data_IF_668195677196
#
_entry.id   IF_668195677196
#
_cell.length_a   1.000
_cell.length_b   1.000
_cell.length_c   1.000
_cell.angle_alpha   90.00
_cell.angle_beta   90.00
_cell.angle_gamma   90.00
#
_symmetry.space_group_name_H-M   'P 1'
#
loop_
_entity.id
_entity.type
_entity.pdbx_description
1 polymer ?
#
# COMPACT_ATOMS: atom_id res chain seq x y z
N UNK A 1 -5.43 39.40 40.84
CA UNK A 1 -3.40 39.46 40.82
C UNK A 1 -2.44 38.23 41.57
N UNK A 2 -3.17 37.52 42.59
CA UNK A 2 -2.62 36.54 43.56
C UNK A 2 -2.89 35.02 42.53
N UNK A 3 -3.14 34.96 42.14
CA UNK A 3 -4.37 33.95 41.08
C UNK A 3 -4.01 33.61 40.27
N UNK A 4 -3.04 35.19 39.21
CA UNK A 4 -1.89 34.56 38.04
C UNK A 4 -0.74 34.31 38.43
N UNK A 5 -0.41 35.03 39.97
CA UNK A 5 1.01 34.64 40.13
C UNK A 5 1.15 33.26 40.85
N UNK A 6 0.10 32.34 41.07
CA UNK A 6 0.25 31.04 41.58
C UNK A 6 0.10 30.13 40.65
N UNK A 7 -0.79 30.41 39.14
CA UNK A 7 -1.12 29.82 38.07
C UNK A 7 0.68 29.93 37.67
N UNK A 8 1.38 31.05 37.39
CA UNK A 8 2.39 30.71 36.48
C UNK A 8 3.85 30.17 37.68
N UNK A 9 3.45 29.97 39.02
CA UNK A 9 4.45 29.28 39.78
C UNK A 9 3.85 27.67 39.53
N UNK A 10 2.73 27.41 39.18
CA UNK A 10 2.49 25.78 38.97
C UNK A 10 2.88 25.80 37.83
N UNK A 11 3.14 26.65 36.54
CA UNK A 11 3.61 26.25 35.43
C UNK A 11 5.20 25.99 35.39
N UNK A 12 5.68 27.02 36.28
CA UNK A 12 7.54 26.65 36.37
C UNK A 12 7.86 25.61 37.10
N UNK A 13 6.62 25.42 38.17
CA UNK A 13 7.22 23.69 39.12
C UNK A 13 7.12 22.25 38.51
N UNK A 14 5.97 22.38 37.59
CA UNK A 14 5.79 21.40 36.39
C UNK A 14 6.96 21.37 35.25
N UNK A 15 7.02 22.63 35.02
CA UNK A 15 8.45 22.75 33.73
C UNK A 15 9.75 22.18 34.57
N UNK A 16 10.21 22.62 35.56
CA UNK A 16 10.99 22.17 36.25
C UNK A 16 11.10 20.32 36.88
N UNK A 17 9.99 20.22 37.15
CA UNK A 17 9.94 18.62 37.51
C UNK A 17 10.01 18.19 35.71
N UNK A 18 9.46 17.91 34.85
CA UNK A 18 9.52 17.68 33.76
C UNK A 18 11.18 17.48 33.55
N UNK A 19 11.78 19.04 33.54
CA UNK A 19 13.52 18.81 33.26
C UNK A 19 13.84 18.08 34.07
N UNK A 20 13.83 17.54 35.20
CA UNK A 20 14.60 16.49 36.12
C UNK A 20 14.15 15.27 35.80
N UNK A 21 12.95 14.72 35.24
CA UNK A 21 12.44 13.63 35.05
C UNK A 21 13.22 13.33 33.71
N UNK A 22 13.12 14.44 32.58
CA UNK A 22 14.12 13.89 31.16
C UNK A 22 15.87 13.58 31.60
N UNK A 23 16.42 14.71 32.26
CA UNK A 23 17.53 14.49 32.60
C UNK A 23 17.51 13.42 33.59
N UNK A 24 16.99 12.40 34.62
CA UNK A 24 16.76 11.23 34.89
C UNK A 24 16.97 9.92 33.86
N UNK A 25 15.50 10.34 33.32
CA UNK A 25 15.24 8.95 31.77
C UNK A 25 16.54 9.32 30.94
N UNK A 26 17.60 10.02 30.71
CA UNK A 26 19.16 10.20 30.04
C UNK A 26 20.30 9.86 30.42
N UNK A 27 20.05 9.48 31.60
CA UNK A 27 21.36 8.79 32.59
C UNK A 27 20.71 7.64 33.21
N UNK A 28 19.57 7.23 33.63
CA UNK A 28 19.44 5.98 34.00
C UNK A 28 18.40 5.59 33.32
N UNK A 29 17.57 5.74 32.02
CA UNK A 29 17.21 4.50 31.39
C UNK A 29 17.52 4.15 29.92
N UNK A 30 17.69 2.74 29.82
CA UNK A 30 17.92 2.58 28.16
C UNK A 30 16.68 3.58 27.53
N UNK A 31 17.60 3.86 26.29
CA UNK A 31 16.62 3.72 25.05
C UNK A 31 15.60 3.89 25.01
N UNK A 32 14.26 4.01 24.70
CA UNK A 32 12.78 3.59 25.22
C UNK A 32 13.47 2.38 23.15
N UNK A 33 12.67 1.23 23.07
CA UNK A 33 13.33 0.49 22.16
C UNK A 33 12.84 1.66 20.92
N UNK A 34 13.35 2.14 20.01
CA UNK A 34 12.66 2.53 19.22
C UNK A 34 11.83 1.46 18.66
N UNK A 35 10.50 1.61 17.86
CA UNK A 35 9.87 1.06 17.40
C UNK A 35 10.68 0.44 16.19
N UNK A 36 11.12 -0.91 16.23
CA UNK A 36 11.99 -1.40 15.75
C UNK A 36 12.48 -0.66 14.12
N UNK A 37 13.33 0.33 14.23
CA UNK A 37 13.42 2.16 13.59
C UNK A 37 12.81 2.30 12.58
N UNK A 38 11.65 1.48 13.06
CA UNK A 38 10.42 1.29 11.26
C UNK A 38 11.76 0.37 10.52
N UNK A 39 12.14 -0.38 10.68
CA UNK A 39 12.86 -0.95 10.27
C UNK A 39 13.70 0.14 8.81
N UNK A 40 14.36 1.45 9.38
CA UNK A 40 14.00 2.42 7.96
C UNK A 40 13.97 1.26 6.45
N UNK A 41 12.36 1.02 6.03
CA UNK A 41 12.32 0.01 5.34
C UNK A 41 13.29 0.77 4.19
N UNK A 42 14.46 0.71 3.94
CA UNK A 42 15.30 1.17 2.59
C UNK A 42 14.22 0.39 1.55
N UNK A 43 13.32 1.21 1.10
CA UNK A 43 12.68 0.69 0.03
C UNK A 43 13.07 1.07 -1.34
N UNK A 44 13.12 0.08 -2.16
CA UNK A 44 13.41 -0.34 -3.21
C UNK A 44 14.03 1.35 -3.41
N UNK A 45 15.10 1.62 -3.81
CA UNK A 45 15.50 2.79 -4.54
C UNK A 45 14.92 2.63 -6.31
N UNK A 46 13.70 3.26 -6.48
CA UNK A 46 13.20 3.05 -7.86
C UNK A 46 14.33 3.78 -8.63
N UNK A 47 15.42 3.15 -9.53
CA UNK A 47 16.34 3.68 -9.72
C UNK A 47 15.90 4.40 -11.00
N UNK A 48 15.23 5.87 -10.69
CA UNK A 48 15.27 6.43 -11.75
C UNK A 48 16.37 6.04 -13.06
N UNK A 49 15.90 6.28 -14.11
CA UNK A 49 16.39 5.68 -15.43
C UNK A 49 17.40 4.54 -15.59
N UNK A 50 17.23 3.63 -14.47
CA UNK A 50 17.28 2.39 -14.83
C UNK A 50 16.09 1.41 -15.43
N UNK A 51 14.85 1.82 -14.90
CA UNK A 51 13.67 0.59 -15.93
C UNK A 51 12.52 2.02 -15.84
N UNK A 52 12.41 2.84 -14.32
CA UNK A 52 11.35 3.73 -14.81
C UNK A 52 11.59 5.19 -15.22
N UNK A 53 10.61 5.82 -15.90
CA UNK A 53 10.64 7.02 -16.15
C UNK A 53 9.72 8.25 -15.21
N UNK A 54 10.07 9.42 -15.20
CA UNK A 54 9.07 10.23 -14.78
C UNK A 54 7.97 10.12 -15.61
N UNK A 55 6.23 10.33 -14.83
CA UNK A 55 5.17 10.47 -15.70
C UNK A 55 4.35 12.00 -14.67
N UNK A 56 3.96 12.62 -15.67
CA UNK A 56 3.34 13.48 -14.99
C UNK A 56 2.34 13.53 -13.98
N UNK A 57 1.45 12.49 -14.73
CA UNK A 57 0.57 12.16 -13.73
C UNK A 57 0.47 11.51 -12.56
N UNK A 58 1.34 10.29 -12.69
CA UNK A 58 1.77 9.01 -11.67
C UNK A 58 3.07 9.32 -10.93
N UNK A 59 3.95 10.08 -11.25
CA UNK A 59 4.92 10.15 -10.79
C UNK A 59 6.30 9.67 -11.61
N UNK A 60 6.12 7.83 -11.68
CA UNK A 60 6.82 7.61 -12.20
C UNK A 60 6.44 6.33 -12.67
N UNK A 61 6.72 5.93 -13.84
CA UNK A 61 6.10 4.82 -14.79
C UNK A 61 6.97 3.52 -15.10
N UNK A 62 6.88 2.63 -15.24
CA UNK A 62 8.14 1.48 -15.94
C UNK A 62 8.39 2.10 -17.56
N UNK A 63 9.06 1.93 -17.86
CA UNK A 63 9.95 2.16 -19.22
C UNK A 63 9.15 0.76 -20.01
N UNK A 64 8.69 1.53 -21.13
CA UNK A 64 8.21 0.70 -22.30
C UNK A 64 9.60 -0.20 -22.85
N UNK A 65 9.03 -1.94 -23.32
CA UNK A 65 9.99 -2.43 -23.81
C UNK A 65 11.13 -2.93 -23.36
N UNK A 66 11.03 -2.56 -21.93
CA UNK A 66 12.44 -2.99 -21.26
C UNK A 66 12.81 -4.30 -20.42
N UNK A 67 14.11 -4.61 -20.58
CA UNK A 67 14.93 -5.14 -19.65
C UNK A 67 16.04 -4.77 -18.93
N UNK A 68 15.72 -5.13 -17.37
CA UNK A 68 16.29 -4.57 -16.30
C UNK A 68 17.10 -5.89 -15.13
N UNK A 69 17.44 -5.44 -14.29
CA UNK A 69 18.35 -6.14 -13.80
C UNK A 69 18.08 -5.13 -12.27
N UNK A 70 16.76 -5.83 -11.68
CA UNK A 70 16.73 -5.62 -9.90
C UNK A 70 18.25 -6.14 -9.07
N UNK A 71 18.97 -5.07 -8.84
CA UNK A 71 19.98 -5.27 -8.06
C UNK A 71 20.00 -4.99 -6.40
N UNK A 72 19.77 -5.92 -5.74
CA UNK A 72 19.55 -5.24 -4.15
C UNK A 72 20.36 -6.09 -3.28
N UNK A 73 20.83 -6.07 -1.97
CA UNK A 73 21.79 -7.30 -1.41
C UNK A 73 20.97 -8.60 -1.30
N UNK A 74 19.94 -8.26 -1.06
CA UNK A 74 18.89 -9.55 -1.07
C UNK A 74 18.26 -10.21 -2.43
N UNK A 75 18.20 -9.75 -3.57
CA UNK A 75 17.21 -9.67 -4.92
C UNK A 75 18.26 -9.72 -6.25
N UNK A 76 18.51 -10.67 -6.75
CA UNK A 76 18.96 -10.48 -7.90
C UNK A 76 18.11 -10.80 -8.93
N UNK A 77 17.45 -10.13 -10.08
CA UNK A 77 16.49 -10.71 -10.83
C UNK A 77 16.25 -9.60 -11.91
N UNK A 78 16.55 -10.29 -13.13
CA UNK A 78 16.24 -10.05 -14.30
C UNK A 78 14.98 -9.87 -14.47
N UNK A 79 14.33 -8.55 -15.09
CA UNK A 79 13.08 -8.51 -15.08
C UNK A 79 12.46 -7.37 -16.81
N UNK A 80 11.13 -8.34 -16.93
CA UNK A 80 11.56 -7.34 -18.27
C UNK A 80 9.80 -6.39 -17.79
N UNK A 81 9.38 -5.55 -19.15
CA UNK A 81 8.32 -4.59 -19.44
C UNK A 81 8.07 -4.63 -20.58
N UNK A 82 6.77 -4.99 -21.03
CA UNK A 82 6.31 -4.92 -22.41
C UNK A 82 6.46 -2.98 -22.75
N UNK A 83 5.62 -3.17 -24.21
CA UNK A 83 5.44 -2.03 -24.89
C UNK A 83 4.64 -1.40 -24.22
N UNK A 84 3.42 -1.77 -23.30
CA UNK A 84 2.97 -0.76 -22.56
C UNK A 84 3.40 -0.65 -20.86
N UNK A 85 4.57 -0.70 -20.55
CA UNK A 85 5.00 -0.87 -19.68
C UNK A 85 4.26 -1.75 -18.11
N UNK A 86 3.95 -2.77 -18.75
CA UNK A 86 3.69 -4.22 -17.62
C UNK A 86 4.50 -5.16 -17.53
N UNK A 87 4.29 -5.28 -16.01
CA UNK A 87 5.49 -6.68 -16.53
C UNK A 87 4.95 -7.58 -16.99
N UNK A 88 6.45 -7.98 -17.71
CA UNK A 88 6.37 -9.24 -18.47
C UNK A 88 6.63 -8.81 -19.62
N UNK A 89 6.82 -9.85 -20.60
CA UNK A 89 7.12 -9.92 -22.19
C UNK A 89 6.13 -9.70 -23.24
N UNK A 90 5.06 -10.19 -22.45
CA UNK A 90 3.75 -10.52 -23.45
C UNK A 90 3.31 -9.07 -23.41
N UNK A 91 3.23 -8.51 -24.58
CA UNK A 91 2.13 -7.37 -25.30
C UNK A 91 0.59 -8.03 -25.30
N UNK A 92 -0.22 -6.93 -25.53
CA UNK A 92 -1.71 -6.93 -25.20
C UNK A 92 -2.37 -6.05 -26.10
N UNK A 93 -3.03 -6.32 -26.67
CA UNK A 93 -3.74 -5.42 -27.96
C UNK A 93 -4.84 -4.77 -26.97
N UNK A 94 -4.84 -3.31 -26.86
CA UNK A 94 -6.02 -2.39 -26.53
C UNK A 94 -7.16 -3.28 -26.50
N UNK A 95 -7.60 -3.41 -28.08
CA UNK A 95 -8.99 -4.26 -28.05
C UNK A 95 -8.99 -5.39 -27.62
N UNK A 96 -9.92 -6.20 -27.52
CA UNK A 96 -9.58 -7.59 -26.40
C UNK A 96 -9.74 -8.41 -27.98
N UNK A 97 -8.65 -9.27 -27.96
CA UNK A 97 -8.96 -9.75 -29.76
C UNK A 97 -9.03 -11.23 -29.09
N UNK A 98 -8.67 -11.53 -27.82
CA UNK A 98 -8.88 -12.84 -27.37
C UNK A 98 -10.19 -13.07 -27.03
N UNK A 99 -10.61 -14.48 -26.90
CA UNK A 99 -12.11 -14.83 -26.88
C UNK A 99 -12.37 -15.10 -25.09
N UNK A 100 -11.20 -15.20 -24.75
CA UNK A 100 -11.28 -15.11 -23.19
C UNK A 100 -10.99 -14.50 -22.24
N UNK A 101 -11.37 -14.65 -20.59
CA UNK A 101 -11.50 -13.62 -19.89
C UNK A 101 -9.92 -12.64 -20.23
N UNK A 102 -10.05 -11.19 -19.72
CA UNK A 102 -9.06 -10.44 -19.65
C UNK A 102 -8.91 -10.07 -18.17
N UNK A 103 -7.91 -9.79 -17.19
CA UNK A 103 -7.76 -9.46 -16.06
C UNK A 103 -6.17 -8.57 -15.66
N UNK A 104 -6.69 -7.19 -15.35
CA UNK A 104 -5.83 -6.59 -14.81
C UNK A 104 -5.42 -6.53 -13.30
N UNK A 105 -4.34 -6.41 -12.91
CA UNK A 105 -3.96 -6.59 -11.89
C UNK A 105 -2.90 -5.14 -11.43
N UNK A 106 -3.70 -4.41 -10.52
CA UNK A 106 -2.98 -2.93 -10.36
C UNK A 106 -2.50 -3.40 -9.13
N UNK A 107 -1.73 -2.88 -8.19
CA UNK A 107 -1.05 -2.53 -6.92
C UNK A 107 0.41 -2.29 -6.90
N UNK A 108 0.94 -2.83 -5.79
CA UNK A 108 2.57 -2.07 -5.42
C UNK A 108 3.65 -3.25 -6.27
N UNK A 109 4.51 -3.80 -5.66
CA UNK A 109 5.78 -4.08 -5.42
C UNK A 109 5.42 -5.62 -5.24
N UNK A 110 4.13 -6.42 -4.48
CA UNK A 110 3.85 -7.03 -4.29
C UNK A 110 3.14 -7.78 -5.88
N UNK A 111 1.79 -6.83 -6.26
CA UNK A 111 1.73 -6.73 -7.64
C UNK A 111 2.73 -6.98 -8.90
N UNK A 112 3.84 -6.53 -9.21
CA UNK A 112 4.81 -6.36 -9.75
C UNK A 112 5.63 -7.42 -9.79
N UNK A 113 5.41 -8.34 -8.74
CA UNK A 113 6.67 -9.58 -8.43
C UNK A 113 7.94 -8.99 -8.35
N UNK A 114 8.04 -7.96 -7.20
CA UNK A 114 9.11 -7.38 -6.78
C UNK A 114 9.93 -8.63 -5.70
N UNK A 115 11.30 -9.08 -6.38
CA UNK A 115 11.78 -10.11 -5.93
C UNK A 115 11.97 -11.31 -6.34
N UNK A 116 10.93 -11.69 -7.74
CA UNK A 116 11.54 -12.90 -8.55
C UNK A 116 11.10 -12.55 -9.92
N UNK A 117 11.44 -13.57 -11.16
CA UNK A 117 11.44 -13.57 -12.32
C UNK A 117 10.24 -13.07 -13.21
N UNK A 118 10.07 -13.32 -14.02
CA UNK A 118 8.91 -13.30 -15.11
C UNK A 118 8.16 -13.96 -14.98
N UNK A 119 8.27 -15.40 -15.03
CA UNK A 119 7.76 -16.39 -14.55
C UNK A 119 7.05 -16.96 -13.59
N UNK A 120 7.48 -16.82 -12.68
CA UNK A 120 7.16 -16.56 -10.80
C UNK A 120 5.79 -15.86 -10.35
N UNK A 121 6.37 -14.43 -11.14
CA UNK A 121 4.93 -13.86 -10.53
C UNK A 121 3.43 -14.58 -10.78
N UNK A 122 2.55 -14.00 -9.67
CA UNK A 122 1.12 -14.53 -9.66
C UNK A 122 1.00 -14.56 -11.20
N UNK A 123 0.52 -13.28 -11.76
CA UNK A 123 -0.04 -12.86 -13.02
C UNK A 123 0.40 -13.91 -14.08
N UNK A 124 2.08 -14.14 -14.25
CA UNK A 124 2.15 -15.45 -15.00
C UNK A 124 1.91 -16.50 -14.81
N UNK A 125 2.00 -17.12 -13.74
CA UNK A 125 1.38 -18.33 -13.44
C UNK A 125 0.09 -19.25 -13.44
N UNK A 126 -1.48 -17.13 -13.29
CA UNK A 126 -2.36 -17.13 -14.10
C UNK A 126 -2.23 -17.75 -15.50
N UNK A 127 -2.21 -17.24 -16.30
CA UNK A 127 -1.73 -17.27 -17.55
C UNK A 127 -1.23 -18.54 -18.29
N UNK A 128 -0.68 -19.10 -17.54
CA UNK A 128 0.05 -20.72 -17.61
C UNK A 128 -0.71 -21.43 -17.68
N UNK A 129 -1.41 -21.59 -16.09
CA UNK A 129 -3.13 -22.42 -15.89
C UNK A 129 -4.07 -22.67 -16.48
N UNK A 130 -4.14 -20.82 -17.07
CA UNK A 130 -5.35 -20.85 -18.07
C UNK A 130 -4.74 -20.40 -19.44
N UNK A 131 -4.57 -20.64 -20.90
CA UNK A 131 -3.62 -19.92 -21.33
C UNK A 131 -4.49 -19.23 -22.23
N UNK A 132 -6.06 -19.33 -22.06
CA UNK A 132 -7.22 -18.51 -22.67
C UNK A 132 -7.69 -16.96 -22.10
N UNK A 133 -6.55 -17.19 -20.70
CA UNK A 133 -6.64 -16.27 -20.05
C UNK A 133 -5.98 -14.93 -20.09
N UNK A 134 -5.82 -13.70 -20.28
CA UNK A 134 -5.02 -12.44 -19.97
C UNK A 134 -4.99 -12.07 -18.77
N UNK A 135 -3.60 -11.69 -18.19
CA UNK A 135 -3.59 -11.37 -16.85
C UNK A 135 -2.40 -9.59 -17.26
N UNK A 136 -2.70 -9.08 -17.48
CA UNK A 136 -1.77 -7.36 -17.70
C UNK A 136 -1.35 -7.29 -16.31
N UNK A 137 -0.16 -7.38 -15.61
CA UNK A 137 0.15 -6.78 -14.82
C UNK A 137 0.74 -5.56 -14.72
N UNK A 138 0.18 -4.69 -14.40
CA UNK A 138 0.12 -3.61 -13.92
C UNK A 138 0.66 -3.02 -12.54
N UNK A 139 1.26 -3.85 -11.32
CA UNK A 139 1.70 -3.33 -10.71
C UNK A 139 2.72 -2.28 -10.68
N UNK A 140 3.12 -1.39 -9.67
CA UNK A 140 4.32 -0.55 -9.49
C UNK A 140 5.23 -0.20 -8.66
N UNK A 141 6.23 -1.04 -7.92
CA UNK A 141 6.87 -0.65 -6.53
C UNK A 141 6.95 0.60 -6.29
N UNK A 142 6.40 0.78 -4.92
CA UNK A 142 6.20 2.21 -4.34
C UNK A 142 4.77 2.54 -4.75
N UNK A 143 4.03 2.15 -4.90
CA UNK A 143 2.60 3.49 -5.62
C UNK A 143 2.02 2.78 -4.04
N UNK A 144 1.00 3.67 -3.45
CA UNK A 144 -0.20 4.12 -2.76
C UNK A 144 -1.59 3.91 -3.30
N UNK A 145 -2.66 3.70 -2.68
CA UNK A 145 -3.67 3.49 -3.14
C UNK A 145 -4.60 4.65 -3.95
N UNK A 146 -4.17 5.88 -3.47
CA UNK A 146 -4.24 6.92 -4.64
C UNK A 146 -3.38 6.63 -6.56
N UNK A 147 -2.18 6.52 -6.39
CA UNK A 147 -1.72 6.35 -7.43
C UNK A 147 -1.87 4.55 -8.55
N UNK A 148 -2.52 3.84 -7.24
CA UNK A 148 -3.42 2.77 -8.38
C UNK A 148 -4.57 3.19 -8.64
N UNK A 149 -5.67 4.60 -7.96
CA UNK A 149 -6.74 4.99 -8.98
C UNK A 149 -5.93 5.35 -10.21
N UNK A 150 -4.78 6.84 -9.98
CA UNK A 150 -4.27 7.36 -11.15
C UNK A 150 -4.09 6.18 -12.08
N UNK A 151 -3.06 5.05 -12.43
CA UNK A 151 -2.90 4.64 -12.67
C UNK A 151 -4.10 3.36 -13.82
N UNK A 152 -5.33 3.37 -13.29
CA UNK A 152 -6.06 2.61 -13.25
C UNK A 152 -7.06 3.82 -14.60
N UNK A 153 -6.74 5.04 -14.58
CA UNK A 153 -7.83 6.11 -14.89
C UNK A 153 -6.46 6.01 -16.41
N UNK A 154 -5.45 6.67 -16.22
CA UNK A 154 -4.20 7.16 -17.36
C UNK A 154 -4.05 5.53 -18.02
N UNK A 155 -4.02 4.25 -17.47
CA UNK A 155 -3.32 3.05 -18.51
C UNK A 155 -4.31 2.37 -18.74
N UNK A 156 -4.82 1.85 -17.23
CA UNK A 156 -5.07 0.51 -16.99
C UNK A 156 -6.98 0.35 -17.86
N UNK A 157 -7.10 1.12 -17.69
CA UNK A 157 -8.78 1.46 -18.13
C UNK A 157 -9.10 1.02 -19.71
N UNK A 158 -7.46 1.54 -20.65
CA UNK A 158 -7.82 1.67 -22.09
C UNK A 158 -7.72 0.15 -22.69
N UNK A 159 -7.32 -0.84 -21.87
CA UNK A 159 -7.32 -2.71 -22.33
C UNK A 159 -8.64 -2.98 -22.05
N UNK A 160 -9.72 -2.51 -21.48
CA UNK A 160 -10.88 -3.23 -21.23
C UNK A 160 -11.34 -4.72 -20.48
N UNK A 161 -10.91 -4.27 -19.41
CA UNK A 161 -10.41 -5.47 -18.24
C UNK A 161 -11.82 -5.71 -18.27
N UNK A 162 -12.53 -7.01 -18.06
CA UNK A 162 -12.97 -7.98 -17.13
C UNK A 162 -13.17 -7.64 -16.01
N UNK A 163 -12.36 -8.11 -15.43
CA UNK A 163 -11.89 -8.29 -13.65
C UNK A 163 -11.03 -7.34 -13.31
N UNK A 164 -10.95 -6.85 -11.97
CA UNK A 164 -9.82 -5.60 -12.02
C UNK A 164 -9.16 -6.02 -10.42
N UNK A 165 -8.41 -7.09 -10.36
CA UNK A 165 -7.48 -7.20 -9.17
C UNK A 165 -6.82 -6.22 -8.73
N UNK A 166 -7.34 -5.52 -7.97
CA UNK A 166 -6.82 -4.10 -6.87
C UNK A 166 -6.09 -4.93 -5.20
N UNK A 167 -4.82 -4.82 -5.67
CA UNK A 167 -4.20 -5.13 -4.40
C UNK A 167 -4.20 -4.29 -3.08
N UNK A 168 -4.02 -4.92 -1.89
CA UNK A 168 -4.40 -3.82 -0.87
C UNK A 168 -3.87 -4.34 0.14
N UNK A 169 -2.29 -3.71 0.47
CA UNK A 169 -1.72 -3.75 1.70
C UNK A 169 -1.46 -2.89 2.68
N UNK A 170 -0.90 -3.28 3.59
CA UNK A 170 -1.39 -1.90 4.92
C UNK A 170 -0.83 -0.91 4.12
N UNK A 171 0.73 -0.83 3.81
CA UNK A 171 1.28 0.18 3.55
C UNK A 171 0.90 1.43 2.87
N UNK A 172 0.29 0.96 1.07
CA UNK A 172 -0.60 1.64 0.26
C UNK A 172 -1.01 2.71 1.18
N UNK A 173 -2.55 2.55 2.13
CA UNK A 173 -2.86 3.62 2.46
C UNK A 173 -2.23 4.92 3.69
N UNK A 174 -0.73 4.22 4.14
CA UNK A 174 0.51 5.22 4.61
C UNK A 174 0.44 6.16 3.50
N UNK A 175 0.76 5.42 2.30
CA UNK A 175 1.48 6.24 1.02
C UNK A 175 0.32 7.29 0.72
N UNK A 176 -0.85 6.90 0.68
CA UNK A 176 -1.68 7.66 -0.03
C UNK A 176 -1.92 9.18 0.59
N UNK A 177 -1.24 9.08 1.98
CA UNK A 177 -1.46 10.22 2.71
C UNK A 177 -0.53 11.40 2.31
N UNK A 178 0.78 10.70 1.39
CA UNK A 178 2.19 11.67 1.23
C UNK A 178 2.20 12.44 0.18
N UNK A 179 2.53 13.89 -0.31
CA UNK A 179 3.19 13.87 -1.71
C UNK A 179 4.16 13.53 -2.15
N UNK A 180 4.83 12.54 -1.40
CA UNK A 180 6.66 11.91 -1.49
C UNK A 180 6.13 10.38 -1.22
N UNK A 181 7.45 9.46 -1.95
CA UNK A 181 7.91 8.09 -1.56
C UNK A 181 8.83 8.28 -0.26
N UNK A 182 9.22 7.39 0.17
CA UNK A 182 10.10 6.99 1.61
C UNK A 182 11.53 7.35 0.99
N UNK A 183 11.61 7.25 -0.81
CA UNK A 183 12.71 7.19 -1.33
C UNK A 183 13.22 8.41 -1.91
N UNK A 184 11.69 9.81 -1.45
CA UNK A 184 12.05 10.99 -2.04
C UNK A 184 11.60 11.43 -3.10
N UNK A 185 10.80 10.46 -4.15
CA UNK A 185 10.05 10.49 -5.30
C UNK A 185 8.55 11.40 -5.08
N UNK A 186 8.71 12.21 -5.76
CA UNK A 186 7.50 13.22 -5.28
C UNK A 186 6.57 11.95 -6.14
N UNK A 187 4.62 12.26 -5.91
CA UNK A 187 4.05 11.46 -6.59
C UNK A 187 2.89 12.27 -6.58
N UNK A 188 1.47 11.87 -6.97
CA UNK A 188 0.22 12.36 -7.07
C UNK A 188 -0.18 12.22 -5.48
N UNK A 189 -1.51 12.76 -5.13
CA UNK A 189 -2.04 12.56 -4.02
C UNK A 189 -3.22 13.37 -3.79
N UNK A 190 -4.70 12.60 -2.93
CA UNK A 190 -5.17 13.21 -2.67
C UNK A 190 -5.30 13.99 -1.34
N UNK A 191 -6.82 14.82 -1.33
CA UNK A 191 -6.87 16.06 -0.08
C UNK A 191 -8.27 15.19 -0.09
N UNK A 192 -8.81 15.81 1.01
CA UNK A 192 -10.57 15.41 1.66
C UNK A 192 -10.86 17.29 1.20
N UNK A 193 -11.45 17.32 0.99
CA UNK A 193 -12.30 19.09 0.86
C UNK A 193 -13.08 18.82 2.10
N UNK A 194 -13.57 20.19 2.91
CA UNK A 194 -14.39 20.27 3.94
C UNK A 194 -15.53 19.46 3.38
N UNK A 195 -16.06 19.34 2.28
CA UNK A 195 -17.59 18.55 1.85
C UNK A 195 -17.07 16.70 2.27
N UNK A 196 -15.42 16.34 2.17
CA UNK A 196 -15.18 15.07 2.39
C UNK A 196 -14.93 14.42 0.98
N UNK A 197 -15.08 14.96 -0.13
CA UNK A 197 -14.98 14.75 -1.59
C UNK A 197 -13.17 14.68 -1.65
N UNK A 198 -12.46 13.81 -3.03
CA UNK A 198 -11.39 13.79 -2.83
C UNK A 198 -10.94 14.70 -4.04
N UNK A 199 -9.96 15.49 -3.70
CA UNK A 199 -8.96 16.67 -4.33
C UNK A 199 -7.92 15.92 -4.91
N UNK A 200 -7.62 16.08 -5.87
CA UNK A 200 -6.45 15.78 -6.39
C UNK A 200 -5.33 16.64 -6.43
N UNK A 201 -3.92 16.53 -6.09
CA UNK A 201 -2.94 17.13 -5.40
C UNK A 201 -1.39 17.23 -6.37
N UNK A 202 -0.67 17.98 -6.62
CA UNK A 202 0.36 17.49 -6.74
C UNK A 202 0.39 16.95 -8.48
N UNK A 203 -0.53 17.55 -9.38
CA UNK A 203 -0.35 17.05 -10.53
C UNK A 203 -0.86 18.55 -11.78
N UNK A 204 0.47 18.63 -12.52
CA UNK A 204 1.62 17.22 -12.91
C UNK A 204 2.61 17.00 -11.81
N UNK A 205 2.96 16.16 -11.43
CA UNK A 205 3.80 15.85 -10.30
C UNK A 205 5.40 16.63 -10.36
N UNK A 206 5.75 17.52 -9.83
CA UNK A 206 7.17 18.24 -9.73
C UNK A 206 8.06 16.92 -9.83
N UNK A 207 9.22 17.37 -11.05
CA UNK A 207 10.48 16.74 -10.79
C UNK A 207 11.20 16.54 -9.73
N UNK A 208 11.97 15.73 -10.15
CA UNK A 208 13.17 15.58 -8.36
C UNK A 208 13.71 16.92 -8.42
N UNK A 209 14.16 17.53 -9.33
CA UNK A 209 15.07 18.91 -9.46
C UNK A 209 14.43 20.04 -8.83
N UNK A 210 13.24 20.11 -9.01
CA UNK A 210 12.18 21.27 -8.91
C UNK A 210 12.00 20.92 -7.21
N UNK A 211 12.20 20.10 -6.17
CA UNK A 211 11.87 19.97 -4.79
C UNK A 211 12.72 21.87 -4.07
N UNK A 212 12.04 22.34 -3.52
CA UNK A 212 11.88 23.45 -3.27
C UNK A 212 11.46 23.77 -1.60
N UNK A 213 11.91 23.81 -0.83
CA UNK A 213 11.49 24.07 0.76
C UNK A 213 9.85 25.13 0.47
N UNK A 214 9.19 24.48 1.14
CA UNK A 214 7.88 24.86 1.04
C UNK A 214 6.81 24.16 0.44
N UNK A 215 7.29 23.80 -0.32
CA UNK A 215 5.74 22.67 -1.39
C UNK A 215 5.18 21.42 -0.87
N UNK A 216 6.12 21.37 0.31
CA UNK A 216 5.27 20.11 1.62
C UNK A 216 3.86 20.68 1.99
N UNK A 217 3.15 20.09 1.53
CA UNK A 217 1.89 20.08 2.76
C UNK A 217 2.05 18.80 3.76
N UNK A 218 2.71 18.83 4.49
CA UNK A 218 3.24 17.75 5.50
C UNK A 218 1.85 18.20 6.52
N UNK A 219 1.36 16.97 6.28
CA UNK A 219 -0.14 16.66 6.64
C UNK A 219 0.34 15.92 8.16
N UNK A 220 1.57 15.66 8.28
CA UNK A 220 2.11 15.34 9.91
C UNK A 220 3.45 16.15 9.46
N UNK A 221 3.21 17.40 9.44
CA UNK A 221 4.42 18.38 10.03
C UNK A 221 4.28 18.42 11.69
N UNK A 222 5.43 17.88 11.98
CA UNK A 222 5.92 18.21 13.38
C UNK A 222 5.50 19.47 14.11
N UNK A 223 4.63 19.66 14.41
CA UNK A 223 4.23 20.79 15.08
C UNK A 223 5.84 21.18 15.64
N UNK A 224 6.53 22.20 15.55
CA UNK A 224 7.61 22.22 16.06
C UNK A 224 7.78 21.86 17.67
N UNK A 225 6.55 21.85 18.51
CA UNK A 225 6.21 21.16 19.60
C UNK A 225 6.47 19.50 19.19
N UNK A 226 6.39 19.18 18.00
CA UNK A 226 5.98 17.31 18.22
C UNK A 226 7.59 17.61 17.89
N UNK A 227 8.26 17.85 17.03
CA UNK A 227 9.88 18.03 17.10
C UNK A 227 10.39 18.03 18.39
N UNK A 228 10.56 18.83 18.95
CA UNK A 228 10.98 19.30 20.50
C UNK A 228 10.85 18.17 21.51
N UNK A 229 9.24 17.36 21.21
CA UNK A 229 9.00 16.32 22.03
C UNK A 229 9.37 15.19 21.55
N UNK A 230 9.65 14.64 20.27
CA UNK A 230 10.86 14.21 19.47
C UNK A 230 12.30 13.55 20.41
N UNK A 231 12.55 14.73 20.44
CA UNK A 231 14.03 14.82 21.49
C UNK A 231 14.15 14.31 22.99
N UNK A 232 12.92 14.36 23.78
CA UNK A 232 12.67 13.94 24.63
C UNK A 232 12.22 12.49 25.20
N UNK A 233 13.56 12.02 25.89
CA UNK A 233 13.26 10.67 26.26
C UNK A 233 12.30 10.32 27.06
N UNK A 234 11.97 11.37 28.03
CA UNK A 234 10.89 10.83 28.86
C UNK A 234 9.58 11.27 28.46
N UNK A 235 9.63 11.69 26.88
CA UNK A 235 8.16 11.66 25.92
C UNK A 235 7.95 10.56 24.94
N UNK A 236 9.31 10.01 24.92
CA UNK A 236 9.09 9.17 23.79
C UNK A 236 8.84 7.51 24.80
N UNK A 237 9.48 7.60 26.08
CA UNK A 237 9.55 6.38 26.88
C UNK A 237 7.76 6.34 27.36
N UNK A 238 7.05 7.42 28.02
CA UNK A 238 5.79 7.85 27.85
C UNK A 238 4.86 7.19 27.23
N UNK A 239 5.18 7.96 25.68
CA UNK A 239 4.31 7.51 24.22
C UNK A 239 4.70 5.78 23.89
N UNK A 240 5.86 5.27 24.39
CA UNK A 240 6.23 4.10 23.81
C UNK A 240 5.29 3.06 24.95
N UNK A 241 5.14 3.26 26.54
CA UNK A 241 4.02 2.35 27.26
C UNK A 241 3.19 3.04 26.91
N UNK A 242 2.18 4.43 26.24
CA UNK A 242 0.89 4.17 26.24
C UNK A 242 0.56 3.67 25.08
N UNK A 243 1.64 3.66 24.09
CA UNK A 243 1.50 2.86 22.82
C UNK A 243 1.04 1.33 22.85
N UNK A 244 1.95 0.84 23.92
CA UNK A 244 1.80 -0.93 24.39
C UNK A 244 0.80 -1.23 24.88
N UNK A 245 0.21 0.15 26.31
CA UNK A 245 -1.13 0.01 26.66
C UNK A 245 -2.14 0.11 26.12
N UNK A 246 -2.22 1.25 24.84
CA UNK A 246 -3.48 1.34 24.10
C UNK A 246 -3.19 0.22 22.77
N UNK A 247 -2.09 -0.80 22.28
CA UNK A 247 -2.03 -1.48 21.76
C UNK A 247 -2.69 -2.86 22.29
N UNK A 248 -2.27 -3.06 23.87
CA UNK A 248 -3.03 -4.77 24.08
C UNK A 248 -4.27 -3.82 25.21
N UNK A 249 -4.92 -3.06 24.78
CA UNK A 249 -6.07 -2.34 24.86
C UNK A 249 -6.97 -2.57 24.12
N UNK A 250 -6.67 -2.49 22.69
CA UNK A 250 -7.72 -2.47 21.17
C UNK A 250 -8.12 -1.13 21.38
N UNK A 251 -7.53 0.10 21.99
CA UNK A 251 -8.32 1.05 21.76
C UNK A 251 -8.12 1.88 20.81
N UNK A 252 -7.32 1.83 19.54
CA UNK A 252 -7.52 2.14 18.34
C UNK A 252 -8.18 1.89 17.00
N UNK A 253 -8.99 2.15 16.91
CA UNK A 253 -10.21 1.99 15.56
C UNK A 253 -9.36 2.24 14.34
N UNK A 254 -9.10 1.24 14.03
CA UNK A 254 -8.12 1.83 12.32
C UNK A 254 -9.20 2.54 11.47
N UNK A 255 -10.45 2.16 11.82
CA UNK A 255 -11.57 2.69 11.26
C UNK A 255 -11.45 4.30 11.16
N UNK A 256 -11.19 5.19 12.28
CA UNK A 256 -10.68 6.04 12.73
C UNK A 256 -9.60 6.94 12.12
N UNK A 257 -8.23 6.53 11.30
CA UNK A 257 -7.43 6.87 11.19
C UNK A 257 -7.26 7.85 9.87
N UNK A 258 -6.87 8.77 9.94
CA UNK A 258 -6.61 9.77 8.40
C UNK A 258 -6.32 8.88 7.48
N UNK A 259 -5.18 8.10 7.84
CA UNK A 259 -4.84 7.34 6.22
C UNK A 259 -6.12 6.79 6.13
N UNK A 260 -6.87 5.72 6.83
CA UNK A 260 -7.94 4.80 6.74
C UNK A 260 -8.85 5.92 5.88
N UNK A 261 -9.44 7.06 6.53
CA UNK A 261 -10.43 7.65 5.82
C UNK A 261 -10.36 8.41 4.29
N UNK A 262 -9.28 8.48 4.04
CA UNK A 262 -8.87 8.96 2.46
C UNK A 262 -8.05 7.60 1.63
N UNK A 263 -8.32 6.34 2.42
CA UNK A 263 -7.94 5.45 1.93
C UNK A 263 -9.07 4.57 1.20
N UNK A 264 -10.03 4.80 1.91
CA UNK A 264 -11.04 3.78 1.84
C UNK A 264 -12.41 4.84 0.74
N UNK A 265 -12.21 6.34 0.56
CA UNK A 265 -12.58 7.22 -0.30
C UNK A 265 -11.87 6.69 -1.44
N UNK A 266 -10.63 6.64 -1.42
CA UNK A 266 -10.02 6.42 -2.50
C UNK A 266 -10.07 5.09 -3.42
N UNK A 267 -10.58 3.80 -2.83
CA UNK A 267 -10.67 3.03 -2.73
C UNK A 267 -12.31 3.02 -3.01
N UNK A 268 -13.55 3.43 -2.52
CA UNK A 268 -14.36 3.49 -3.06
C UNK A 268 -14.55 4.04 -4.17
N UNK A 269 -13.98 5.26 -4.44
CA UNK A 269 -13.64 5.84 -6.29
C UNK A 269 -13.44 4.96 -7.28
N UNK A 270 -12.00 4.32 -6.59
CA UNK A 270 -11.72 3.02 -7.58
C UNK A 270 -12.81 2.12 -8.06
N UNK A 271 -13.19 1.63 -7.43
CA UNK A 271 -14.32 0.35 -7.10
C UNK A 271 -15.43 0.85 -8.03
N UNK A 272 -15.91 2.20 -7.84
CA UNK A 272 -16.85 2.44 -8.54
C UNK A 272 -16.41 2.70 -10.29
N UNK A 273 -15.38 3.50 -10.54
CA UNK A 273 -15.16 3.36 -11.67
C UNK A 273 -15.10 2.42 -12.55
N UNK A 274 -13.74 1.45 -11.82
CA UNK A 274 -13.92 -0.17 -12.32
C UNK A 274 -15.47 -0.91 -12.52
N UNK A 275 -16.40 -0.50 -11.68
CA UNK A 275 -17.89 -1.07 -12.13
C UNK A 275 -18.32 -0.03 -13.43
N UNK A 276 -18.26 1.21 -12.97
CA UNK A 276 -18.79 2.30 -14.48
C UNK A 276 -18.19 1.75 -15.86
N UNK A 277 -16.84 1.36 -16.13
CA UNK A 277 -16.08 1.10 -17.56
C UNK A 277 -16.56 -0.45 -17.42
N UNK A 278 -17.50 -1.59 -16.89
CA UNK A 278 -18.33 -2.71 -17.07
C UNK A 278 -17.23 -3.97 -16.31
N UNK A 279 -16.04 -3.71 -15.63
CA UNK A 279 -15.46 -4.69 -14.88
C UNK A 279 -15.91 -4.77 -13.46
N UNK A 280 -15.82 -6.16 -13.26
CA UNK A 280 -15.63 -6.31 -12.05
C UNK A 280 -14.61 -6.75 -11.07
N UNK A 281 -14.56 -5.55 -9.68
CA UNK A 281 -13.10 -5.04 -9.23
C UNK A 281 -12.98 -6.16 -8.02
N UNK A 282 -12.16 -6.65 -7.76
CA UNK A 282 -11.97 -7.55 -6.73
C UNK A 282 -10.46 -7.03 -6.06
N UNK A 283 -10.75 -7.46 -4.69
CA UNK A 283 -9.86 -6.84 -4.11
C UNK A 283 -8.83 -7.99 -3.81
N UNK A 284 -7.67 -7.98 -3.34
CA UNK A 284 -6.29 -8.81 -3.30
C UNK A 284 -5.66 -8.83 -1.44
N UNK A 285 -6.45 -8.99 -1.06
CA UNK A 285 -5.75 -8.59 0.69
C UNK A 285 -4.11 -9.41 0.60
N UNK A 286 -3.47 -8.76 0.85
CA UNK A 286 -2.40 -9.33 0.72
C UNK A 286 -1.21 -9.42 2.38
N UNK A 287 -1.46 -9.85 3.07
CA UNK A 287 -0.96 -10.22 3.92
C UNK A 287 0.89 -10.07 4.24
N UNK A 288 1.25 -8.91 4.99
CA UNK A 288 2.36 -8.92 5.87
C UNK A 288 2.66 -10.10 6.36
N UNK A 289 4.18 -10.81 6.71
CA UNK A 289 4.45 -12.22 7.63
C UNK A 289 3.76 -12.07 8.93
N UNK A 290 4.17 -10.81 9.64
CA UNK A 290 3.44 -10.64 10.79
C UNK A 290 2.03 -10.69 11.32
N UNK A 291 0.99 -10.37 10.00
CA UNK A 291 -1.10 -10.69 9.78
C UNK A 291 -0.49 -12.42 9.75
N UNK A 292 0.03 -13.45 9.11
CA UNK A 292 0.28 -14.91 8.91
C UNK A 292 0.50 -15.33 10.07
N UNK A 293 1.48 -14.52 11.08
CA UNK A 293 1.82 -15.16 12.19
C UNK A 293 1.25 -15.12 13.32
N UNK A 294 0.06 -14.02 13.13
CA UNK A 294 -1.06 -13.97 14.14
C UNK A 294 -2.27 -13.38 13.79
N UNK A 295 -2.77 -14.01 12.34
CA UNK A 295 -4.05 -13.71 11.92
C UNK A 295 -5.68 -13.34 12.49
N UNK A 296 -5.80 -13.79 13.43
CA UNK A 296 -6.89 -13.12 14.89
C UNK A 296 -6.48 -11.82 15.13
N UNK A 297 -5.56 -11.36 15.22
CA UNK A 297 -5.00 -10.15 16.09
C UNK A 297 -4.72 -9.25 15.10
N UNK A 298 -5.28 -9.16 13.90
CA UNK A 298 -5.32 -8.15 12.92
C UNK A 298 -6.57 -7.16 12.46
N UNK A 299 -6.50 -5.76 13.39
CA UNK A 299 -7.44 -4.99 13.22
C UNK A 299 -7.36 -4.45 11.57
N UNK A 300 -6.18 -3.92 10.98
CA UNK A 300 -6.05 -3.40 9.98
C UNK A 300 -7.37 -4.30 8.88
N UNK A 301 -6.87 -5.61 9.07
CA UNK A 301 -7.70 -6.38 8.23
C UNK A 301 -9.01 -6.60 8.54
N UNK A 302 -9.81 -6.93 9.62
CA UNK A 302 -11.00 -6.60 9.86
C UNK A 302 -11.47 -5.47 9.55
N UNK A 303 -11.04 -4.25 9.38
CA UNK A 303 -11.60 -3.04 8.99
C UNK A 303 -11.50 -2.91 7.28
N UNK A 304 -10.64 -3.68 6.79
CA UNK A 304 -10.73 -3.96 5.17
C UNK A 304 -12.08 -5.12 5.00
N UNK A 305 -12.05 -5.70 5.61
CA UNK A 305 -13.22 -6.72 5.56
C UNK A 305 -14.95 -5.94 5.55
N UNK A 306 -14.66 -4.77 6.67
CA UNK A 306 -15.74 -4.54 6.92
C UNK A 306 -16.25 -3.86 5.86
N UNK A 307 -15.12 -2.65 5.03
CA UNK A 307 -15.24 -1.59 4.26
C UNK A 307 -15.36 -2.70 2.92
N UNK A 308 -15.31 -3.82 2.64
CA UNK A 308 -16.00 -4.77 1.48
C UNK A 308 -16.99 -5.32 1.38
N UNK A 309 -16.90 -5.46 2.54
CA UNK A 309 -18.64 -6.05 2.77
C UNK A 309 -19.65 -4.96 2.18
N UNK A 310 -19.62 -3.97 2.66
CA UNK A 310 -20.00 -2.18 2.53
C UNK A 310 -20.24 -2.00 1.41
N UNK A 311 -19.01 -1.82 0.38
CA UNK A 311 -18.50 -1.60 -1.04
C UNK A 311 -19.26 -2.90 -1.86
N UNK A 312 -19.99 -3.94 -1.41
CA UNK A 312 -20.28 -5.07 -2.39
C UNK A 312 -19.19 -5.39 -2.87
N UNK A 313 -18.32 -5.43 -2.39
CA UNK A 313 -16.68 -5.75 -3.22
C UNK A 313 -16.20 -7.60 -2.88
N UNK A 314 -16.20 -8.48 -3.94
CA UNK A 314 -15.04 -9.45 -3.45
C UNK A 314 -13.99 -9.16 -3.01
N UNK A 315 -13.29 -10.05 -2.09
CA UNK A 315 -12.30 -10.60 -1.27
C UNK A 315 -11.40 -11.70 -1.47
N UNK A 316 -10.13 -11.81 -1.92
CA UNK A 316 -9.39 -13.01 -2.25
C UNK A 316 -8.60 -12.37 -0.97
N UNK A 317 -8.54 -13.39 0.44
CA UNK A 317 -7.83 -12.73 1.46
C UNK A 317 -6.87 -13.76 1.74
N UNK A 318 -5.75 -13.19 1.22
CA UNK A 318 -4.82 -14.45 1.22
C UNK A 318 -4.01 -15.02 2.92
N UNK A 319 -4.71 -14.12 3.81
CA UNK A 319 -3.88 -13.99 4.94
C UNK A 319 -3.74 -15.95 5.46
N UNK A 320 -5.45 -16.38 5.11
CA UNK A 320 -5.73 -17.54 5.81
C UNK A 320 -4.87 -18.89 4.86
N UNK A 321 -4.87 -18.11 3.54
CA UNK A 321 -3.72 -19.43 2.75
C UNK A 321 -2.58 -18.97 3.23
N UNK A 322 -1.83 -18.30 3.60
CA UNK A 322 -0.72 -18.06 3.93
C UNK A 322 -0.34 -19.13 5.10
N UNK A 323 -1.25 -18.49 6.13
CA UNK A 323 -1.10 -19.20 7.32
C UNK A 323 -1.19 -20.62 7.68
N UNK A 324 -2.39 -21.20 6.94
CA UNK A 324 -2.01 -23.02 6.57
C UNK A 324 -0.89 -23.08 5.68
N UNK A 325 -0.88 -22.72 5.04
CA UNK A 325 0.68 -23.23 4.08
C UNK A 325 2.07 -22.76 4.89
N UNK A 326 1.74 -21.98 5.45
CA UNK A 326 3.14 -21.94 6.70
C UNK A 326 3.26 -22.76 7.97
N UNK A 327 1.75 -23.32 8.47
CA UNK A 327 1.29 -24.19 9.54
C UNK A 327 2.16 -25.68 8.57
N UNK A 328 1.97 -26.19 7.59
CA UNK A 328 2.40 -26.76 7.24
C UNK A 328 3.88 -27.13 6.64
N UNK A 329 4.68 -25.79 6.57
CA UNK A 329 6.27 -25.91 6.26
C UNK A 329 6.41 -24.76 6.82
N UNK A 330 7.24 -23.47 6.51
CA UNK A 330 7.79 -22.28 7.21
C UNK A 330 7.21 -21.22 6.68
N UNK A 331 6.73 -20.09 7.50
CA UNK A 331 5.84 -19.06 6.70
C UNK A 331 7.34 -18.55 5.73
N UNK A 332 8.37 -18.53 6.35
CA UNK A 332 9.37 -17.79 5.42
C UNK A 332 9.91 -18.65 4.58
N UNK A 333 9.27 -19.67 3.85
CA UNK A 333 9.56 -20.27 2.20
C UNK A 333 8.94 -19.46 1.46
N UNK A 334 7.76 -18.65 2.22
CA UNK A 334 6.75 -17.79 1.13
C UNK A 334 7.39 -16.12 1.17
N UNK A 335 8.13 -16.06 1.91
CA UNK A 335 9.49 -14.46 2.11
C UNK A 335 10.43 -14.00 1.55
N UNK A 336 11.13 -13.47 1.47
CA UNK A 336 12.01 -13.15 1.28
C UNK A 336 12.92 -13.28 2.36
N UNK A 337 14.07 -14.03 2.24
CA UNK A 337 15.06 -13.85 3.67
C UNK A 337 15.29 -12.61 3.79
N UNK A 338 15.18 -12.03 4.74
CA UNK A 338 15.22 -10.42 5.49
C UNK A 338 14.78 -9.25 4.73
N UNK A 339 13.21 -9.66 3.61
CA UNK A 339 12.82 -9.16 3.32
C UNK A 339 11.39 -9.26 3.14
N UNK A 340 10.00 -8.19 3.18
CA UNK A 340 8.62 -8.14 3.20
C UNK A 340 7.90 -8.68 2.12
N UNK A 341 8.50 -8.99 0.80
CA UNK A 341 8.23 -9.18 -0.19
C UNK A 341 8.22 -11.24 -0.31
N UNK A 342 6.99 -11.57 -1.58
CA UNK A 342 7.14 -13.01 -1.23
C UNK A 342 8.26 -13.25 -2.34
N UNK A 343 8.49 -14.88 -1.70
CA UNK A 343 9.40 -15.65 -2.68
C UNK A 343 8.55 -16.24 -4.09
N UNK A 344 9.08 -16.90 -5.05
CA UNK A 344 8.34 -17.56 -6.20
C UNK A 344 7.34 -18.35 -5.06
N UNK A 345 7.67 -19.14 -4.19
CA UNK A 345 6.63 -19.93 -3.61
C UNK A 345 5.57 -19.06 -3.40
N UNK A 346 5.78 -17.99 -2.41
CA UNK A 346 4.54 -17.11 -2.07
C UNK A 346 3.53 -16.56 -3.43
N UNK A 347 4.07 -16.32 -4.70
CA UNK A 347 3.45 -15.93 -5.93
C UNK A 347 2.65 -16.89 -6.13
N UNK A 348 3.23 -18.44 -5.96
CA UNK A 348 2.25 -20.01 -6.37
C UNK A 348 0.81 -19.75 -5.90
N UNK A 349 1.30 -19.78 -4.21
CA UNK A 349 0.15 -19.74 -3.44
C UNK A 349 -1.18 -18.60 -3.88
N UNK A 350 -0.44 -17.53 -3.58
CA UNK A 350 -1.48 -16.35 -4.30
C UNK A 350 -2.01 -16.53 -5.65
N UNK A 351 -1.02 -17.13 -7.04
CA UNK A 351 -2.24 -17.59 -8.17
C UNK A 351 -3.25 -18.46 -8.00
N UNK A 352 -2.36 -19.28 -6.87
CA UNK A 352 -3.85 -20.96 -6.88
C UNK A 352 -4.60 -20.29 -6.36
N UNK A 353 -4.33 -19.43 -4.93
CA UNK A 353 -6.13 -18.54 -4.09
C UNK A 353 -6.77 -17.77 -5.12
N UNK A 354 -6.00 -17.10 -5.88
CA UNK A 354 -7.19 -16.13 -7.19
C UNK A 354 -7.69 -16.97 -7.92
N UNK A 355 -7.09 -17.70 -8.72
CA UNK A 355 -7.60 -19.27 -9.38
C UNK A 355 -8.63 -19.61 -8.88
N UNK A 356 -8.27 -20.46 -7.81
CA UNK A 356 -9.19 -20.55 -6.75
C UNK A 356 -10.82 -19.68 -6.99
N UNK A 357 -10.57 -18.85 -6.92
CA UNK A 357 -11.41 -17.25 -6.42
C UNK A 357 -12.13 -17.06 -8.01
N UNK A 358 -11.28 -17.14 -8.72
CA UNK A 358 -11.87 -17.19 -10.38
C UNK A 358 -12.23 -18.25 -10.85
N UNK A 359 -12.39 -19.50 -10.40
CA UNK A 359 -13.54 -20.59 -10.96
C UNK A 359 -14.55 -21.18 -9.93
N UNK A 360 -14.69 -19.77 -8.93
CA UNK A 360 -15.82 -20.27 -7.73
C UNK A 360 -17.12 -20.10 -8.84
N UNK A 361 -18.10 -20.50 -8.78
CA UNK A 361 -19.47 -20.27 -9.29
C UNK A 361 -20.13 -19.26 -8.32
N UNK A 362 -19.85 -19.44 -7.05
CA UNK A 362 -20.27 -18.04 -6.24
C UNK A 362 -20.03 -16.62 -6.32
N UNK A 363 -19.43 -16.75 -7.87
CA UNK A 363 -19.05 -15.31 -8.61
C UNK A 363 -20.61 -14.16 -9.16
N UNK A 364 -21.30 -15.06 -9.24
CA UNK A 364 -22.54 -14.52 -9.65
C UNK A 364 -23.46 -13.78 -8.09
N UNK A 365 -22.66 -12.82 -7.69
CA UNK A 365 -23.38 -11.73 -7.14
C UNK A 365 -23.45 -11.12 -8.12
N UNK A 366 -23.99 -10.14 -9.11
CA UNK A 366 -24.87 -8.98 -9.26
C UNK A 366 -25.44 -9.50 -10.66
N UNK A 367 -26.71 -9.80 -10.99
CA UNK A 367 -27.24 -9.59 -12.49
C UNK A 367 -27.08 -7.97 -13.07
N UNK A 368 -26.65 -7.75 -14.09
CA UNK A 368 -26.52 -6.78 -14.65
C UNK A 368 -27.64 -5.44 -14.60
N UNK A 369 -27.76 -4.19 -14.09
CA UNK A 369 -28.69 -3.39 -14.27
C UNK A 369 -29.98 -3.21 -15.15
N UNK A 370 -30.71 -4.26 -14.62
CA UNK A 370 -32.02 -3.90 -15.64
C UNK A 370 -32.70 -2.52 -15.49
N UNK A 371 -32.02 -2.11 -16.43
CA UNK A 371 -32.52 -0.42 -16.67
C UNK A 371 -31.90 -0.35 -17.64
N UNK A 372 -32.12 -0.61 -18.74
CA UNK A 372 -32.47 -0.12 -20.41
C UNK A 372 -33.28 -0.70 -21.24
N UNK A 373 -34.55 -0.36 -20.94
CA UNK A 373 -35.33 -0.65 -21.78
C UNK A 373 -36.28 0.66 -22.43
N UNK A 374 -36.66 1.05 -22.79
CA UNK A 374 -37.39 1.97 -23.62
C UNK A 374 -36.89 3.41 -23.21
#
# INVERSE_FOLDING_TARGET
MLRVKNFFLALISVGVVLLCAEGVFRVCAKPAPQPAAEQAVTWVEVPEKKWVDYHDVLGWYPQPDKTARLETPLIHQEIHTNAAGFRGERNYAENKNSGGPRILAVGDSFTFGFGVADSETFSRRLEERNPALEVLNAGVPGYGIDQVLMLYREIGRKYHPDVVLVDVFPEMGWRATRAFTAGGYAKPFFKLTAQGELELQNVPVPKPYAMTQGQFPNLFQHSFWQAVLKKSMLYQWIRARLLRLSRNVYLIDPDLSDEWKISRKILSQLLREIRKDGAEPVLVMIPPEYWVRSPEKNQPRRSMLRFAKREHVPVVDLTTAFYEAGKKSSVEDYYIRDDWHWTAKGHALAAAEIESFLKSPKRHFLPPPSGAAA
#
